data_IF_542541303818
#
_entry.id   IF_542541303818
#
_cell.length_a   1.000
_cell.length_b   1.000
_cell.length_c   1.000
_cell.angle_alpha   90.00
_cell.angle_beta   90.00
_cell.angle_gamma   90.00
#
_symmetry.space_group_name_H-M   'P 1'
#
loop_
_entity.id
_entity.type
_entity.pdbx_description
1 polymer ?
#
# COMPACT_ATOMS: atom_id res chain seq x y z
N UNK A 1 -38.66 -65.26 -0.26
CA UNK A 1 -38.81 -64.87 -1.38
C UNK A 1 -39.60 -63.20 -1.46
N UNK A 2 -38.79 -62.64 -2.29
CA UNK A 2 -37.41 -62.07 -2.46
C UNK A 2 -37.23 -60.73 -3.43
N UNK A 3 -36.65 -59.91 -3.26
CA UNK A 3 -36.20 -58.62 -3.88
C UNK A 3 -36.62 -57.54 -3.22
N UNK A 4 -36.09 -56.05 -3.82
CA UNK A 4 -34.60 -55.78 -3.71
C UNK A 4 -34.46 -54.43 -3.33
N UNK A 5 -33.30 -53.91 -3.08
CA UNK A 5 -32.68 -52.41 -2.53
C UNK A 5 -32.51 -51.51 -3.46
N UNK A 6 -33.08 -50.15 -3.12
CA UNK A 6 -33.26 -48.79 -3.78
C UNK A 6 -32.63 -47.78 -2.67
N UNK A 7 -31.28 -47.98 -2.59
CA UNK A 7 -30.10 -47.27 -2.84
C UNK A 7 -30.60 -45.40 -2.90
N UNK A 8 -29.63 -45.01 -2.16
CA UNK A 8 -29.48 -42.88 -1.98
C UNK A 8 -28.38 -43.10 -1.61
N UNK A 9 -26.96 -42.98 -1.93
CA UNK A 9 -25.69 -42.61 -0.79
C UNK A 9 -25.98 -40.96 -1.42
N UNK A 10 -25.54 -40.09 -0.65
CA UNK A 10 -25.48 -38.68 -0.51
C UNK A 10 -24.22 -38.58 -0.39
N UNK A 11 -23.65 -38.37 -1.82
CA UNK A 11 -22.64 -37.35 -2.07
C UNK A 11 -22.58 -36.62 -1.73
N UNK A 12 -21.99 -35.83 -0.47
CA UNK A 12 -21.58 -34.53 -0.19
C UNK A 12 -20.17 -34.39 -0.95
N UNK A 13 -20.31 -33.59 -2.18
CA UNK A 13 -19.25 -33.11 -2.65
C UNK A 13 -18.76 -32.41 -1.74
N UNK A 14 -17.51 -32.51 -1.14
CA UNK A 14 -16.35 -31.40 -0.52
C UNK A 14 -15.89 -30.35 -1.12
N UNK A 15 -16.01 -29.31 -1.89
CA UNK A 15 -15.76 -28.71 -2.91
C UNK A 15 -14.64 -28.01 -2.18
N UNK A 16 -13.69 -28.78 -2.90
CA UNK A 16 -12.03 -28.62 -2.50
C UNK A 16 -11.59 -26.95 -3.30
N UNK A 17 -11.98 -26.12 -2.54
CA UNK A 17 -11.49 -24.46 -3.02
C UNK A 17 -9.74 -24.93 -2.86
N UNK A 18 -9.54 -25.13 -4.13
CA UNK A 18 -8.07 -25.21 -4.20
C UNK A 18 -7.62 -23.20 -4.36
N UNK A 19 -7.02 -22.67 -2.80
CA UNK A 19 -6.45 -21.96 -3.25
C UNK A 19 -5.37 -21.46 -4.52
N UNK A 20 -5.76 -21.50 -5.37
CA UNK A 20 -4.80 -21.02 -6.00
C UNK A 20 -3.54 -19.33 -5.58
N UNK A 21 -2.59 -20.26 -4.86
CA UNK A 21 -1.55 -19.35 -4.59
C UNK A 21 -0.69 -18.32 -5.98
N UNK A 22 -1.65 -17.47 -6.02
CA UNK A 22 -1.47 -16.25 -7.70
C UNK A 22 0.05 -16.29 -7.49
N UNK A 23 1.06 -16.41 -8.89
CA UNK A 23 2.24 -15.24 -8.42
C UNK A 23 1.78 -13.85 -8.56
N UNK A 24 2.35 -13.41 -7.51
CA UNK A 24 2.79 -11.60 -7.79
C UNK A 24 2.68 -11.16 -9.01
N UNK A 25 1.52 -10.71 -9.26
CA UNK A 25 1.33 -10.02 -10.63
C UNK A 25 2.11 -8.49 -10.22
N UNK A 26 2.79 -8.17 -12.01
CA UNK A 26 3.27 -6.67 -11.58
C UNK A 26 1.85 -6.22 -12.43
N UNK A 27 1.68 -4.60 -11.88
CA UNK A 27 0.64 -4.17 -12.38
C UNK A 27 1.35 -2.25 -12.40
N UNK A 28 1.07 -2.16 -13.63
CA UNK A 28 1.66 -0.72 -14.06
C UNK A 28 1.05 0.74 -14.09
N UNK A 29 1.28 1.33 -13.45
CA UNK A 29 0.91 2.69 -13.51
C UNK A 29 1.72 4.00 -14.31
N UNK A 30 0.86 4.65 -14.90
CA UNK A 30 -0.66 4.22 -15.44
C UNK A 30 -1.32 3.40 -16.49
N UNK A 31 -0.10 2.24 -16.95
CA UNK A 31 -0.70 1.22 -17.76
C UNK A 31 -2.15 0.59 -18.12
N UNK A 32 -2.07 0.23 -17.03
CA UNK A 32 -3.12 -1.04 -16.37
C UNK A 32 -4.08 -0.04 -15.22
N UNK A 33 -3.60 0.75 -14.52
CA UNK A 33 -4.66 1.70 -14.19
C UNK A 33 -4.27 2.50 -13.73
N UNK A 34 -5.62 4.30 -14.10
CA UNK A 34 -4.77 5.24 -14.36
C UNK A 34 -3.82 5.68 -13.07
N UNK A 35 -4.47 5.41 -12.04
CA UNK A 35 -3.91 6.14 -10.51
C UNK A 35 -3.21 4.92 -9.65
N UNK A 36 -2.68 5.57 -8.70
CA UNK A 36 -1.99 4.28 -7.70
C UNK A 36 -3.01 4.05 -6.75
N UNK A 37 -3.71 4.68 -6.62
CA UNK A 37 -5.11 4.02 -5.70
C UNK A 37 -5.73 2.87 -6.03
N UNK A 38 -6.20 3.14 -7.50
CA UNK A 38 -6.66 2.07 -8.26
C UNK A 38 -6.45 0.73 -8.50
N UNK A 39 -4.74 0.90 -8.96
CA UNK A 39 -3.93 0.03 -8.72
C UNK A 39 -3.75 -0.75 -7.38
N UNK A 40 -3.75 -0.29 -6.13
CA UNK A 40 -4.09 -0.42 -4.64
C UNK A 40 -4.96 -1.34 -4.28
N UNK A 41 -5.96 -1.06 -5.20
CA UNK A 41 -7.18 -1.58 -4.85
C UNK A 41 -7.83 -2.77 -5.30
N UNK A 42 -6.97 -2.60 -7.00
CA UNK A 42 -7.58 -4.06 -7.90
C UNK A 42 -6.12 -5.12 -7.09
N UNK A 43 -5.20 -4.99 -6.54
CA UNK A 43 -4.14 -5.75 -6.14
C UNK A 43 -4.10 -6.67 -5.38
N UNK A 44 -3.74 -7.86 -5.60
CA UNK A 44 -3.86 -9.11 -4.19
C UNK A 44 -2.93 -8.72 -3.68
N UNK A 45 -2.93 -9.49 -2.40
CA UNK A 45 -1.25 -9.60 -1.67
C UNK A 45 0.11 -10.39 -2.11
N UNK A 46 1.50 -9.72 -2.08
CA UNK A 46 2.23 -10.21 -3.31
C UNK A 46 2.26 -9.27 -3.75
N UNK A 47 1.75 -8.75 -4.67
CA UNK A 47 1.87 -8.07 -5.98
C UNK A 47 2.37 -6.70 -6.04
N UNK A 48 2.99 -6.44 -7.06
CA UNK A 48 3.83 -5.24 -7.44
C UNK A 48 3.69 -4.51 -7.67
N UNK A 49 3.36 -3.15 -8.12
CA UNK A 49 2.79 -2.03 -8.59
C UNK A 49 4.13 -0.98 -9.08
N UNK A 50 4.25 -1.02 -10.23
CA UNK A 50 5.45 -0.26 -11.13
C UNK A 50 4.53 0.87 -11.44
N UNK A 51 5.37 2.09 -10.86
CA UNK A 51 4.90 3.39 -11.13
C UNK A 51 5.78 3.98 -12.07
N UNK A 52 5.38 4.36 -13.01
CA UNK A 52 6.25 5.48 -14.18
C UNK A 52 6.30 6.80 -13.79
N UNK A 53 6.87 7.35 -14.48
CA UNK A 53 7.88 8.69 -14.10
C UNK A 53 6.07 9.39 -14.27
N UNK A 54 5.88 10.67 -13.44
CA UNK A 54 4.70 11.50 -13.05
C UNK A 54 4.34 11.93 -12.06
N UNK A 55 3.53 12.88 -11.60
CA UNK A 55 3.02 13.35 -10.94
C UNK A 55 1.65 12.90 -10.45
N UNK A 56 1.76 12.16 -9.14
CA UNK A 56 0.06 11.62 -9.09
C UNK A 56 -0.60 12.39 -7.76
N UNK A 57 -1.21 12.91 -8.15
CA UNK A 57 -2.03 14.15 -7.13
C UNK A 57 -3.38 13.19 -6.09
N UNK A 58 -3.08 12.33 -5.39
CA UNK A 58 -3.90 11.21 -4.52
C UNK A 58 -3.40 11.08 -3.36
N UNK A 59 -3.57 10.42 -2.30
CA UNK A 59 -3.41 10.35 -1.02
C UNK A 59 -4.12 8.59 -1.14
N UNK A 60 -2.80 7.97 -0.45
CA UNK A 60 -2.99 6.32 -0.72
C UNK A 60 -3.22 6.16 0.36
N UNK A 61 -3.97 4.70 0.64
CA UNK A 61 -4.64 4.02 1.38
C UNK A 61 -4.26 2.59 0.93
N UNK A 62 -3.04 1.83 1.82
CA UNK A 62 -2.55 0.78 1.89
C UNK A 62 -2.88 -0.06 2.76
N UNK A 63 -4.12 -1.02 2.65
CA UNK A 63 -4.72 -2.47 3.14
C UNK A 63 -3.89 -3.85 3.07
N UNK A 64 -3.41 -3.59 2.59
CA UNK A 64 -3.06 -5.15 1.71
C UNK A 64 -1.35 -5.08 1.43
N UNK A 65 -0.69 -6.50 1.93
CA UNK A 65 0.29 -6.30 1.54
C UNK A 65 1.11 -6.26 0.02
N UNK A 66 1.63 -5.30 -0.22
CA UNK A 66 1.67 -5.26 -1.79
C UNK A 66 3.19 -4.17 -1.76
N UNK A 67 4.00 -4.40 -2.56
CA UNK A 67 5.11 -3.33 -3.13
C UNK A 67 4.62 -2.15 -4.46
N UNK A 68 4.95 -1.15 -3.39
CA UNK A 68 5.13 0.16 -4.57
C UNK A 68 6.35 0.57 -4.92
N UNK A 69 6.92 0.75 -6.26
CA UNK A 69 7.83 0.74 -6.60
C UNK A 69 7.85 1.74 -7.80
N UNK A 70 8.18 3.18 -7.49
CA UNK A 70 8.50 3.88 -8.53
C UNK A 70 9.85 3.59 -9.44
N UNK A 71 9.47 4.12 -10.67
CA UNK A 71 10.88 3.99 -11.78
C UNK A 71 12.14 4.85 -11.65
N UNK A 72 11.70 6.10 -10.54
CA UNK A 72 12.97 6.98 -9.44
C UNK A 72 12.33 7.81 -9.06
N UNK A 73 13.07 7.54 -7.78
CA UNK A 73 12.90 9.21 -6.46
C UNK A 73 12.54 10.00 -7.22
N UNK A 74 13.47 10.84 -7.89
CA UNK A 74 13.32 11.97 -8.79
C UNK A 74 12.26 11.75 -9.58
N UNK A 75 11.65 11.12 -10.33
CA UNK A 75 11.17 11.18 -11.44
C UNK A 75 9.59 10.87 -10.96
N UNK A 76 9.24 10.18 -10.20
CA UNK A 76 7.87 9.70 -9.33
C UNK A 76 7.46 10.49 -8.10
N UNK A 77 6.49 11.40 -8.45
CA UNK A 77 5.84 12.45 -7.36
C UNK A 77 4.83 12.39 -6.59
N UNK A 78 4.69 11.88 -5.56
CA UNK A 78 3.42 11.79 -5.09
C UNK A 78 2.69 13.12 -4.31
N UNK A 79 1.79 13.31 -5.02
CA UNK A 79 0.99 14.99 -3.79
C UNK A 79 -0.39 14.77 -3.57
N UNK A 80 -0.32 14.72 -1.90
CA UNK A 80 -1.34 14.26 -1.11
C UNK A 80 -2.90 15.69 -1.87
N UNK A 81 -3.78 14.80 -2.44
CA UNK A 81 -4.50 16.06 -2.95
C UNK A 81 -5.91 16.15 -2.03
N UNK A 82 -5.54 15.63 -0.90
CA UNK A 82 -6.76 15.75 0.36
C UNK A 82 -6.01 16.48 1.90
N UNK A 83 -6.64 16.70 2.50
CA UNK A 83 -6.31 16.83 4.18
C UNK A 83 -6.12 15.24 5.35
N UNK A 84 -5.45 15.00 5.55
CA UNK A 84 -4.83 13.34 5.95
C UNK A 84 -3.67 13.22 6.09
N UNK A 85 -3.03 12.04 5.68
CA UNK A 85 -1.75 11.24 5.64
C UNK A 85 -1.93 11.26 4.16
N UNK A 86 -0.32 11.41 3.52
CA UNK A 86 0.22 11.84 2.45
C UNK A 86 -0.20 9.78 1.76
N UNK A 87 0.79 9.06 2.67
CA UNK A 87 0.40 7.81 2.50
C UNK A 87 0.25 7.08 4.17
N UNK A 88 -0.94 6.32 4.31
CA UNK A 88 -1.84 5.57 5.26
C UNK A 88 -1.52 4.60 4.71
N UNK A 89 -0.68 3.31 6.04
CA UNK A 89 -0.75 1.90 5.72
C UNK A 89 -1.41 1.46 6.99
N UNK A 90 -2.22 0.56 6.73
CA UNK A 90 -3.19 -0.06 8.09
C UNK A 90 -4.00 -1.36 7.70
N UNK A 91 -4.03 -2.32 8.49
CA UNK A 91 -4.52 -3.51 8.25
C UNK A 91 -4.46 -4.54 7.57
N UNK A 92 -2.70 -4.13 6.58
CA UNK A 92 -1.98 -5.04 5.31
C UNK A 92 -1.40 -6.08 5.86
N UNK A 93 -1.40 -6.33 7.51
CA UNK A 93 -0.74 -7.52 8.11
C UNK A 93 0.84 -7.48 8.15
N UNK A 94 1.42 -7.74 7.07
CA UNK A 94 2.67 -7.65 6.64
C UNK A 94 3.09 -7.03 5.19
N UNK A 95 4.26 -7.08 4.91
CA UNK A 95 5.28 -7.50 3.97
C UNK A 95 4.32 -5.77 3.16
N UNK A 96 4.54 -4.83 3.34
CA UNK A 96 4.28 -3.53 2.61
C UNK A 96 5.63 -2.84 2.24
N UNK A 97 5.94 -2.79 1.06
CA UNK A 97 7.07 -2.00 0.40
C UNK A 97 6.95 -0.64 -0.03
N UNK A 98 7.64 0.56 -0.06
CA UNK A 98 7.36 1.43 -0.62
C UNK A 98 9.06 2.38 -0.93
N UNK A 99 9.30 2.39 -2.36
CA UNK A 99 10.09 2.58 -2.75
C UNK A 99 10.34 3.25 -3.91
N UNK A 100 11.50 3.99 -4.33
CA UNK A 100 11.62 4.44 -5.67
C UNK A 100 11.09 6.06 -5.61
N UNK A 101 10.31 6.56 -5.02
CA UNK A 101 9.66 7.69 -5.03
C UNK A 101 9.98 9.13 -3.97
N UNK A 102 9.11 10.20 -4.29
CA UNK A 102 9.16 11.69 -3.63
C UNK A 102 8.18 11.39 -3.38
N UNK A 103 7.58 11.79 -2.11
CA UNK A 103 5.99 12.08 -1.41
C UNK A 103 6.87 13.44 -0.83
N UNK A 104 5.42 14.58 -1.53
CA UNK A 104 5.29 15.96 -0.83
C UNK A 104 4.56 16.11 0.14
N UNK A 105 4.19 17.59 0.42
CA UNK A 105 3.43 17.86 1.58
C UNK A 105 1.92 18.06 1.19
N UNK A 106 1.78 18.47 -0.53
CA UNK A 106 0.65 18.63 -1.24
C UNK A 106 -0.64 19.25 -0.12
N UNK A 107 -1.75 19.18 0.02
CA UNK A 107 -3.04 19.16 0.86
C UNK A 107 -2.82 18.24 2.33
N UNK A 108 -1.38 17.47 2.57
CA UNK A 108 -1.59 16.48 3.92
C UNK A 108 -1.96 17.52 4.91
N UNK A 109 -2.06 16.76 5.66
CA UNK A 109 -2.72 17.87 7.45
C UNK A 109 -2.05 16.95 8.23
N UNK A 110 -1.83 15.73 8.06
CA UNK A 110 -0.62 14.87 9.03
C UNK A 110 0.37 14.47 8.19
N UNK A 111 1.17 13.50 9.12
CA UNK A 111 2.00 12.55 8.59
C UNK A 111 2.24 12.42 7.30
N UNK A 112 3.43 12.74 6.29
CA UNK A 112 3.21 12.16 5.08
C UNK A 112 3.42 10.77 4.41
N UNK A 113 3.97 9.72 5.26
CA UNK A 113 3.64 8.49 5.57
C UNK A 113 3.39 7.87 6.90
N UNK A 114 2.50 7.32 7.24
CA UNK A 114 1.70 7.17 8.63
C UNK A 114 1.47 5.49 8.30
N UNK A 115 2.02 4.44 9.12
CA UNK A 115 2.22 2.93 8.94
C UNK A 115 1.60 2.36 10.75
N UNK A 116 0.63 1.91 11.37
CA UNK A 116 0.27 1.60 11.80
C UNK A 116 0.17 -0.61 11.77
N UNK A 117 0.64 -0.88 12.92
CA UNK A 117 0.19 -2.20 12.83
C UNK A 117 0.21 -3.32 11.83
N UNK A 118 1.90 -3.34 11.57
CA UNK A 118 2.26 -3.73 10.15
C UNK A 118 3.89 -4.17 10.77
N UNK A 119 4.11 -6.10 10.27
CA UNK A 119 5.51 -6.64 9.94
C UNK A 119 5.89 -6.52 8.63
N UNK A 120 6.94 -6.38 8.78
CA UNK A 120 7.85 -5.83 7.99
C UNK A 120 7.89 -5.26 6.83
N UNK A 121 7.29 -3.38 7.15
CA UNK A 121 6.88 -2.70 6.73
C UNK A 121 8.29 -2.22 6.10
N UNK A 122 9.05 -2.32 4.41
CA UNK A 122 10.10 -1.22 4.19
C UNK A 122 9.71 -0.19 3.37
N UNK A 123 10.41 1.33 3.45
CA UNK A 123 10.34 2.14 2.90
C UNK A 123 12.41 2.48 2.46
N UNK A 124 12.24 2.87 0.77
CA UNK A 124 13.79 2.54 0.47
C UNK A 124 13.89 3.21 -0.35
N UNK A 125 14.79 4.74 -0.84
CA UNK A 125 14.85 5.33 -1.37
C UNK A 125 14.30 5.96 -1.83
N UNK A 126 13.33 7.12 -0.72
CA UNK A 126 12.32 8.42 -0.66
C UNK A 126 12.64 9.32 -0.52
N UNK A 127 12.09 10.37 -1.40
CA UNK A 127 12.20 11.80 -0.49
C UNK A 127 11.02 11.86 0.14
N UNK A 128 10.96 12.64 1.05
CA UNK A 128 9.76 13.16 1.96
C UNK A 128 9.82 14.67 2.33
N UNK A 129 8.85 15.34 1.49
CA UNK A 129 9.40 16.43 1.37
C UNK A 129 8.34 17.72 1.73
N UNK A 130 8.95 18.86 3.10
CA UNK A 130 7.68 19.00 3.41
C UNK A 130 7.30 18.94 5.01
N UNK A 131 6.42 19.80 5.33
CA UNK A 131 5.28 19.71 6.97
C UNK A 131 4.17 19.56 6.57
N UNK A 132 3.23 18.27 7.23
CA UNK A 132 2.24 18.35 6.99
C UNK A 132 1.51 19.05 7.89
N UNK A 133 0.39 20.15 7.70
CA UNK A 133 0.07 20.90 8.14
C UNK A 133 -1.11 20.76 9.31
N UNK A 134 -0.80 20.61 10.48
CA UNK A 134 -1.58 19.89 11.31
C UNK A 134 -3.19 20.67 11.43
N UNK A 135 -4.19 19.86 11.74
CA UNK A 135 -5.44 20.30 11.30
C UNK A 135 -6.17 21.00 12.99
N UNK A 136 -4.82 21.51 14.25
CA UNK A 136 -5.16 22.31 15.04
C UNK A 136 -4.22 23.35 14.98
N UNK A 137 -4.82 24.61 14.93
CA UNK A 137 -3.53 26.07 14.91
C UNK A 137 -2.84 25.59 16.34
N UNK A 138 -1.61 26.01 15.76
CA UNK A 138 -0.26 25.95 16.55
C UNK A 138 0.38 24.32 16.75
N UNK A 139 -0.32 23.54 16.28
CA UNK A 139 0.39 21.70 16.12
C UNK A 139 1.65 22.07 15.15
N UNK A 140 2.68 21.03 15.65
CA UNK A 140 3.96 21.16 14.71
C UNK A 140 3.57 20.13 14.01
N UNK A 141 3.94 20.58 12.72
CA UNK A 141 3.79 19.86 11.41
C UNK A 141 4.40 18.80 11.10
N UNK A 142 3.44 17.86 11.04
CA UNK A 142 3.86 15.95 11.08
C UNK A 142 4.30 15.85 9.22
N UNK A 143 5.59 16.21 9.57
CA UNK A 143 5.92 15.95 8.20
C UNK A 143 6.27 14.79 6.99
N UNK A 144 6.73 14.37 8.52
CA UNK A 144 7.93 12.64 8.19
C UNK A 144 6.60 11.87 7.93
N UNK A 145 7.94 10.57 8.75
CA UNK A 145 7.38 9.07 8.34
C UNK A 145 6.94 9.19 10.27
N UNK A 146 5.84 8.48 10.03
CA UNK A 146 5.22 7.91 11.21
C UNK A 146 5.43 6.53 11.14
N UNK A 147 6.13 5.60 13.00
CA UNK A 147 5.41 4.07 12.34
C UNK A 147 4.92 3.60 13.84
N UNK A 148 4.34 3.46 13.56
CA UNK A 148 2.98 3.04 15.02
C UNK A 148 2.70 1.63 15.37
N UNK A 149 3.37 0.64 16.14
CA UNK A 149 3.50 -0.62 16.37
C UNK A 149 3.88 -1.18 14.85
N UNK A 150 4.77 -0.84 14.71
CA UNK A 150 5.41 -1.44 13.39
C UNK A 150 6.79 -2.75 13.85
N UNK A 151 6.58 -3.98 13.58
CA UNK A 151 7.70 -4.70 14.01
C UNK A 151 8.37 -5.06 12.44
N UNK A 152 9.57 -5.24 12.78
CA UNK A 152 10.57 -5.60 11.39
C UNK A 152 10.91 -4.07 10.64
N UNK A 153 10.40 -3.18 10.42
CA UNK A 153 10.70 -2.07 9.84
C UNK A 153 12.42 -1.87 9.13
N UNK A 154 12.34 -1.78 7.92
CA UNK A 154 13.42 -1.49 7.60
C UNK A 154 13.44 0.06 6.70
N UNK A 155 14.37 1.05 6.99
CA UNK A 155 14.36 2.28 6.65
C UNK A 155 15.35 2.54 5.94
N UNK A 156 16.00 2.39 4.99
CA UNK A 156 17.46 2.84 4.47
C UNK A 156 16.78 4.31 2.55
N UNK A 157 17.87 4.86 3.22
CA UNK A 157 18.28 6.13 2.12
C UNK A 157 16.44 6.74 1.72
N UNK A 158 16.31 7.00 3.18
CA UNK A 158 14.83 7.85 3.38
C UNK A 158 15.66 9.35 3.45
N UNK A 159 15.01 10.44 3.29
CA UNK A 159 15.56 11.80 2.75
C UNK A 159 14.37 12.49 3.50
N UNK A 160 14.24 13.27 4.78
CA UNK A 160 13.11 13.90 5.52
C UNK A 160 13.67 15.70 5.27
N UNK A 161 13.21 16.28 4.52
CA UNK A 161 13.31 17.56 4.34
C UNK A 161 12.01 18.70 4.25
N UNK A 162 12.53 19.41 5.38
CA UNK A 162 11.08 20.40 5.94
C UNK A 162 11.40 21.77 4.99
N UNK A 163 10.34 21.73 4.19
CA UNK A 163 10.58 23.03 2.90
C UNK A 163 10.03 24.32 3.64
#
# INVERSE_FOLDING_TARGET
>A
MGGAVRSGWLVTGLALLVSMTGLAATINVPGDYPTIQAAISAAEPGDTIIVAAGTYIENLNITKAVTISGVGKDLVILQPKSAGYGIGVSGAGNNVTIENITITAGNARHFLVHVSGVLNFTIQNVKIIGAGKTALPGGSPLGGLDLNAVSGAAVRNVEVLHV
#
